data_IF_593760678112
#
_entry.id   IF_593760678112
#
_cell.length_a   1.000
_cell.length_b   1.000
_cell.length_c   1.000
_cell.angle_alpha   90.00
_cell.angle_beta   90.00
_cell.angle_gamma   90.00
#
_symmetry.space_group_name_H-M   'P 1'
#
loop_
_entity.id
_entity.type
_entity.pdbx_description
1 polymer ?
#
# COMPACT_ATOMS: atom_id res chain seq x y z
N UNK A 1 12.86 -15.47 7.54
CA UNK A 1 13.27 -15.01 6.13
C UNK A 1 11.85 -15.60 4.93
N UNK A 2 11.38 -16.61 5.29
CA UNK A 2 10.06 -17.16 4.55
C UNK A 2 9.16 -16.00 4.58
N UNK A 3 8.53 -15.20 5.42
CA UNK A 3 7.42 -14.84 5.78
C UNK A 3 7.13 -13.40 4.91
N UNK A 4 8.63 -12.37 4.76
CA UNK A 4 8.70 -11.65 4.04
C UNK A 4 8.83 -11.92 2.63
N UNK A 5 9.33 -13.02 2.18
CA UNK A 5 9.45 -13.66 0.89
C UNK A 5 8.03 -14.12 -0.08
N UNK A 6 7.34 -14.46 1.01
CA UNK A 6 6.03 -14.97 0.67
C UNK A 6 4.92 -13.83 0.44
N UNK A 7 5.12 -12.49 1.34
CA UNK A 7 4.59 -11.32 1.19
C UNK A 7 4.93 -10.83 -0.50
N UNK A 8 5.94 -10.61 -0.75
CA UNK A 8 6.67 -10.15 -1.72
C UNK A 8 6.33 -10.16 -2.96
N UNK A 9 5.75 -11.08 -3.27
CA UNK A 9 4.73 -11.06 -4.63
C UNK A 9 3.45 -10.07 -4.45
N UNK A 10 2.86 -10.34 -3.54
CA UNK A 10 1.28 -9.64 -2.73
C UNK A 10 1.55 -8.26 -2.66
N UNK A 11 2.58 -7.63 -2.15
CA UNK A 11 3.14 -6.34 -2.04
C UNK A 11 3.49 -5.68 -3.12
N UNK A 12 4.24 -6.24 -4.11
CA UNK A 12 4.84 -6.05 -5.27
C UNK A 12 3.32 -5.57 -6.11
N UNK A 13 2.68 -6.26 -6.72
CA UNK A 13 1.23 -6.46 -7.29
C UNK A 13 0.14 -5.17 -6.41
N UNK A 14 0.34 -5.01 -5.00
CA UNK A 14 -0.80 -4.33 -4.47
C UNK A 14 0.31 -2.71 -5.10
N UNK A 15 1.36 -2.60 -4.73
CA UNK A 15 2.33 -1.15 -5.26
C UNK A 15 1.91 -0.92 -6.38
N UNK A 16 2.42 -1.61 -7.33
CA UNK A 16 2.02 -0.97 -8.35
C UNK A 16 0.49 -0.84 -8.71
N UNK A 17 -0.53 -1.49 -8.69
CA UNK A 17 -1.64 -1.41 -8.31
C UNK A 17 -2.18 0.07 -7.76
N UNK A 18 -1.38 0.03 -6.83
CA UNK A 18 -2.03 1.86 -6.06
C UNK A 18 -1.14 2.68 -6.68
N UNK A 19 -0.08 2.29 -7.64
CA UNK A 19 0.53 3.21 -8.02
C UNK A 19 0.18 3.85 -9.18
N UNK A 20 -0.88 3.30 -10.15
CA UNK A 20 -1.77 3.72 -11.09
C UNK A 20 -2.20 4.84 -10.57
N UNK A 21 -2.64 4.57 -9.53
CA UNK A 21 -3.62 5.93 -8.66
C UNK A 21 -2.99 6.97 -8.52
N UNK A 22 -1.76 6.99 -7.67
CA UNK A 22 -1.18 7.63 -6.33
C UNK A 22 0.39 7.39 -6.47
N UNK A 23 1.51 7.45 -7.52
CA UNK A 23 2.36 7.36 -7.37
C UNK A 23 3.00 8.04 -6.16
N UNK A 24 2.94 9.13 -5.60
CA UNK A 24 3.65 9.86 -4.45
C UNK A 24 3.41 8.28 -3.25
N UNK A 25 1.71 8.75 -2.93
CA UNK A 25 1.21 7.70 -1.51
C UNK A 25 1.69 6.30 -1.87
N UNK A 26 1.82 5.40 -2.71
CA UNK A 26 2.50 4.02 -3.25
C UNK A 26 3.68 3.99 -3.09
N UNK A 27 4.62 4.96 -3.51
CA UNK A 27 6.31 5.60 -3.06
C UNK A 27 6.30 5.08 -1.83
N UNK A 28 5.10 6.21 -0.89
CA UNK A 28 5.78 6.80 0.44
C UNK A 28 5.67 5.02 1.54
N UNK A 29 4.66 4.75 1.32
CA UNK A 29 4.27 2.90 1.39
C UNK A 29 4.88 2.13 1.45
N UNK A 30 5.52 2.24 -0.01
CA UNK A 30 6.41 1.37 -0.44
C UNK A 30 7.40 1.41 0.45
N UNK A 31 8.37 2.16 0.82
CA UNK A 31 9.47 2.73 1.46
C UNK A 31 9.17 1.73 2.99
N UNK A 32 7.97 2.90 3.65
CA UNK A 32 7.49 2.07 5.12
C UNK A 32 7.42 0.76 5.16
N UNK A 33 7.11 -0.21 4.27
CA UNK A 33 6.66 -1.82 3.83
C UNK A 33 8.41 -2.33 4.00
N UNK A 34 9.30 -1.52 3.09
CA UNK A 34 10.34 -2.22 3.31
C UNK A 34 11.15 -1.53 4.76
N UNK A 35 10.88 -0.42 5.13
CA UNK A 35 11.80 -0.18 6.49
C UNK A 35 10.63 -1.38 7.90
N UNK A 36 9.85 -1.97 7.68
CA UNK A 36 9.03 -2.84 8.63
C UNK A 36 9.58 -4.34 8.38
N UNK A 37 10.04 -4.86 6.77
CA UNK A 37 10.72 -5.45 6.75
C UNK A 37 12.08 -5.87 7.43
N UNK A 38 12.65 -4.73 7.20
CA UNK A 38 14.11 -4.07 7.65
C UNK A 38 13.95 -4.54 9.25
N UNK A 39 12.87 -4.05 9.77
CA UNK A 39 12.62 -3.90 11.65
C UNK A 39 11.79 -5.30 12.07
N UNK A 40 11.79 -6.33 10.51
CA UNK A 40 10.92 -7.77 11.19
C UNK A 40 12.42 -8.46 11.22
N UNK A 41 13.37 -8.11 10.12
CA UNK A 41 14.77 -8.91 9.96
C UNK A 41 15.22 -8.86 11.53
N UNK A 42 16.07 -7.46 11.87
CA UNK A 42 16.44 -7.09 12.84
C UNK A 42 15.85 -7.49 14.31
N UNK A 43 14.65 -7.35 14.26
CA UNK A 43 13.83 -8.11 15.39
C UNK A 43 13.76 -9.37 15.98
N UNK A 44 14.02 -10.19 14.68
CA UNK A 44 14.51 -11.76 14.78
C UNK A 44 15.03 -11.96 15.54
N UNK A 45 16.65 -11.41 15.15
CA UNK A 45 18.15 -11.80 15.93
C UNK A 45 17.86 -11.49 17.26
N UNK A 46 17.07 -10.40 17.50
CA UNK A 46 16.78 -10.00 19.23
C UNK A 46 16.14 -10.59 19.88
N UNK A 47 14.46 -10.90 19.37
CA UNK A 47 13.53 -11.76 20.38
C UNK A 47 12.87 -12.16 19.30
N UNK A 48 11.80 -13.22 20.22
CA UNK A 48 10.74 -13.50 19.60
C UNK A 48 9.58 -12.56 19.53
N UNK A 49 9.57 -11.72 21.15
CA UNK A 49 8.61 -10.79 20.62
C UNK A 49 8.69 -9.33 19.79
N UNK A 50 9.72 -9.23 19.82
CA UNK A 50 10.22 -8.06 18.84
C UNK A 50 9.95 -8.02 17.00
N UNK A 51 9.88 -9.48 17.20
CA UNK A 51 9.74 -10.17 15.50
C UNK A 51 7.98 -10.14 15.14
N UNK A 52 6.80 -10.04 15.82
CA UNK A 52 5.74 -9.72 16.13
C UNK A 52 5.46 -8.30 15.73
N UNK A 53 5.98 -7.18 16.40
CA UNK A 53 6.32 -5.71 15.66
C UNK A 53 6.26 -5.51 14.46
N UNK A 54 7.64 -6.09 14.06
CA UNK A 54 7.83 -5.83 12.64
C UNK A 54 7.02 -6.37 11.38
N UNK A 55 6.04 -7.26 11.82
CA UNK A 55 4.95 -8.11 10.85
C UNK A 55 3.51 -7.38 11.35
N UNK A 56 3.34 -7.36 11.90
CA UNK A 56 1.87 -6.48 12.24
C UNK A 56 2.16 -5.06 11.64
N UNK A 57 3.37 -4.44 11.19
CA UNK A 57 3.81 -2.86 10.56
C UNK A 57 3.48 -3.41 9.00
N UNK A 58 4.39 -4.87 9.01
CA UNK A 58 4.23 -5.05 7.58
C UNK A 58 2.76 -5.36 6.81
N UNK A 59 1.81 -6.22 7.66
CA UNK A 59 0.66 -6.30 7.15
C UNK A 59 -0.79 -5.21 7.43
N UNK A 60 -0.11 -4.27 8.23
CA UNK A 60 -0.92 -2.57 8.58
C UNK A 60 -0.49 -2.36 7.03
N UNK A 61 0.65 -1.81 6.72
CA UNK A 61 1.06 -1.64 5.35
C UNK A 61 0.14 -2.07 4.14
N UNK A 62 0.78 -3.63 4.07
CA UNK A 62 -0.26 -4.21 3.25
C UNK A 62 -1.61 -3.62 2.95
N UNK A 63 -2.11 -3.51 3.98
CA UNK A 63 -3.96 -3.06 4.45
C UNK A 63 -4.03 -1.89 3.58
N UNK A 64 -2.64 -1.09 3.85
CA UNK A 64 -3.41 0.44 3.69
C UNK A 64 -2.84 0.64 1.72
N UNK A 65 -2.16 -0.63 1.16
CA UNK A 65 -1.74 -0.84 -0.38
C UNK A 65 -2.79 -1.24 -0.83
N UNK A 66 -3.35 -2.37 -0.27
CA UNK A 66 -4.82 -2.97 -1.11
C UNK A 66 -5.81 -1.95 -0.91
N UNK A 67 -6.21 -1.43 0.13
CA UNK A 67 -7.14 -0.44 0.24
C UNK A 67 -7.19 0.67 -0.81
N UNK A 68 -5.90 1.63 -1.27
CA UNK A 68 -5.21 2.11 -1.90
C UNK A 68 -5.54 2.10 -3.80
N UNK A 69 -5.29 0.45 -3.59
CA UNK A 69 -5.30 0.03 -5.08
C UNK A 69 -6.63 0.05 -5.28
N UNK A 70 -7.69 -0.32 -4.51
CA UNK A 70 -8.95 -0.55 -4.50
C UNK A 70 -9.95 0.72 -4.69
N UNK A 71 -9.34 2.08 -3.65
CA UNK A 71 -9.93 3.17 -4.28
C UNK A 71 -9.62 3.63 -5.54
N UNK A 72 -8.18 3.43 -5.98
CA UNK A 72 -7.93 3.72 -7.30
C UNK A 72 -8.96 3.11 -8.60
N UNK A 73 -8.89 1.40 -7.89
CA UNK A 73 -10.22 1.09 -9.07
C UNK A 73 -11.47 1.41 -9.20
N UNK A 74 -11.66 1.46 -8.07
CA UNK A 74 -12.90 2.10 -7.87
C UNK A 74 -13.17 3.18 -8.55
N UNK A 75 -12.57 4.53 -7.82
CA UNK A 75 -12.42 5.72 -8.77
C UNK A 75 -12.70 5.52 -10.08
N UNK A 76 -11.48 4.92 -10.94
CA UNK A 76 -11.61 4.51 -12.09
C UNK A 76 -12.76 3.94 -13.07
N UNK A 77 -12.82 3.24 -12.30
CA UNK A 77 -14.49 2.74 -13.12
C UNK A 77 -15.69 3.70 -12.69
N UNK A 78 -15.66 4.40 -12.15
CA UNK A 78 -16.49 5.46 -11.81
C UNK A 78 -16.44 6.69 -12.35
N UNK A 79 -15.13 7.21 -13.00
CA UNK A 79 -15.07 7.84 -13.95
C UNK A 79 -15.44 7.66 -15.10
N UNK A 80 -15.25 6.00 -15.70
CA UNK A 80 -15.32 5.93 -16.95
C UNK A 80 -16.64 5.62 -17.29
N UNK A 81 -18.05 4.98 -16.10
CA UNK A 81 -18.95 4.72 -15.98
C UNK A 81 -19.88 5.45 -15.95
N UNK A 82 -20.05 6.31 -14.82
CA UNK A 82 -20.97 7.98 -14.61
C UNK A 82 -20.58 9.09 -14.75
N UNK A 83 -19.58 9.47 -15.93
CA UNK A 83 -19.23 10.80 -16.61
C UNK A 83 -18.83 11.82 -15.58
N UNK A 84 -18.99 11.31 -13.79
CA UNK A 84 -19.34 11.89 -13.22
C UNK A 84 -18.08 13.03 -12.58
N UNK A 85 -18.13 14.09 -13.44
CA UNK A 85 -17.81 15.61 -12.82
C UNK A 85 -16.69 15.76 -11.41
N UNK A 86 -16.24 15.02 -10.82
CA UNK A 86 -15.35 15.69 -10.28
C UNK A 86 -14.05 16.48 -10.68
N UNK A 87 -13.61 16.46 -11.75
CA UNK A 87 -13.14 17.69 -12.15
C UNK A 87 -13.64 18.97 -12.11
N UNK A 88 -15.08 18.73 -13.49
CA UNK A 88 -15.92 19.77 -13.48
C UNK A 88 -16.13 20.09 -11.98
N UNK A 89 -16.38 19.59 -10.76
CA UNK A 89 -17.26 20.38 -9.62
C UNK A 89 -15.63 20.73 -8.69
N UNK A 90 -14.58 20.01 -8.61
CA UNK A 90 -13.25 20.72 -8.31
C UNK A 90 -12.89 22.27 -9.24
N UNK A 91 -13.14 21.91 -9.80
CA UNK A 91 -12.92 23.39 -11.00
C UNK A 91 -13.63 24.72 -10.84
N UNK A 92 -15.02 24.25 -10.71
CA UNK A 92 -16.12 24.97 -9.74
C UNK A 92 -16.00 25.28 -8.76
N UNK A 93 -14.73 24.82 -8.04
CA UNK A 93 -15.07 25.29 -6.53
C UNK A 93 -13.34 25.95 -6.38
N UNK A 94 -12.45 26.49 -7.51
CA UNK A 94 -11.08 26.55 -7.25
C UNK A 94 -11.48 27.95 -8.08
#
# INVERSE_FOLDING_TARGET
RQNCVELYPVFLTDLWTAGCFSIKLASFLGVLYMFACYKYFHGYIQSVKERLTGFYLSVIILNCLITLGAVGIVNSFLDEYLDFSVMERVHKLL
#
